data_IF_421521867410
#
_entry.id   IF_421521867410
#
_cell.length_a   1.000
_cell.length_b   1.000
_cell.length_c   1.000
_cell.angle_alpha   90.00
_cell.angle_beta   90.00
_cell.angle_gamma   90.00
#
_symmetry.space_group_name_H-M   'P 1'
#
loop_
_entity.id
_entity.type
_entity.pdbx_description
1 polymer ?
#
# COMPACT_ATOMS: atom_id res chain seq x y z
N UNK A 1 13.11 3.18 -13.23
CA UNK A 1 12.09 2.93 -11.93
C UNK A 1 10.72 4.19 -12.14
N UNK A 2 9.90 4.46 -12.86
CA UNK A 2 9.58 5.36 -12.79
C UNK A 2 8.42 5.17 -12.83
N UNK A 3 7.31 4.26 -12.35
CA UNK A 3 6.35 3.92 -12.28
C UNK A 3 5.42 4.80 -10.58
N UNK A 4 4.49 5.35 -10.93
CA UNK A 4 4.15 6.41 -9.70
C UNK A 4 4.76 8.23 -9.25
N UNK A 5 5.88 7.66 -10.21
CA UNK A 5 6.21 9.38 -9.47
C UNK A 5 7.03 9.33 -8.05
N UNK A 6 7.51 8.35 -7.82
CA UNK A 6 8.20 7.97 -6.33
C UNK A 6 7.63 7.96 -5.56
N UNK A 7 6.32 8.77 -5.23
CA UNK A 7 4.69 8.92 -4.12
C UNK A 7 4.12 7.76 -4.04
N UNK A 8 4.06 7.17 -2.55
CA UNK A 8 3.54 6.51 -2.10
C UNK A 8 1.91 6.14 -3.25
N UNK A 9 1.04 5.27 -3.21
CA UNK A 9 -0.23 5.77 -3.55
C UNK A 9 -1.46 5.99 -2.89
N UNK A 10 -1.10 5.91 -1.60
CA UNK A 10 -2.30 6.02 -0.42
C UNK A 10 -1.55 7.23 0.46
N UNK A 11 -0.76 7.28 0.56
CA UNK A 11 -0.22 8.70 1.65
C UNK A 11 0.32 10.41 0.49
N UNK A 12 0.36 9.92 -0.82
CA UNK A 12 0.72 10.56 -1.83
C UNK A 12 1.86 11.32 -1.24
N UNK A 13 2.64 10.69 -0.29
CA UNK A 13 3.83 11.27 -0.24
C UNK A 13 4.86 10.09 0.47
N UNK A 14 6.35 10.64 0.81
CA UNK A 14 7.28 9.89 1.37
C UNK A 14 8.93 10.04 1.02
N UNK A 15 10.05 9.67 1.74
CA UNK A 15 11.25 10.15 0.84
C UNK A 15 11.30 8.32 0.17
N UNK A 16 12.28 8.29 -0.71
CA UNK A 16 12.19 7.58 -1.79
C UNK A 16 12.49 6.15 -0.73
N UNK A 17 13.20 6.61 0.04
CA UNK A 17 14.25 4.89 0.98
C UNK A 17 13.08 4.38 1.81
N UNK A 18 11.83 4.72 2.12
CA UNK A 18 11.05 3.92 2.94
C UNK A 18 9.53 3.46 1.59
N UNK A 19 9.84 3.97 0.56
CA UNK A 19 9.20 3.12 -0.90
C UNK A 19 9.22 2.01 -0.94
N UNK A 20 8.44 0.59 -1.22
CA UNK A 20 8.42 -0.26 -1.58
C UNK A 20 7.06 -0.84 -2.59
N UNK A 21 7.85 -1.10 -3.73
CA UNK A 21 6.95 -1.70 -4.63
C UNK A 21 6.48 -3.20 -4.01
N UNK A 22 5.09 -3.58 -4.31
CA UNK A 22 4.45 -4.65 -3.78
C UNK A 22 3.17 -4.86 -4.57
N UNK A 23 3.06 -6.05 -4.68
CA UNK A 23 2.01 -6.78 -5.87
C UNK A 23 1.16 -6.65 -5.17
N UNK A 24 -0.24 -6.78 -5.79
CA UNK A 24 -1.73 -6.72 -5.53
C UNK A 24 -2.20 -8.07 -5.44
N UNK A 25 -1.38 -8.67 -6.16
CA UNK A 25 -1.70 -10.33 -6.19
C UNK A 25 -0.81 -11.13 -5.93
N UNK A 26 -1.02 -12.25 -5.19
CA UNK A 26 -0.06 -13.38 -4.95
C UNK A 26 0.17 -13.93 -6.48
N UNK A 27 1.86 -13.71 -6.70
CA UNK A 27 2.00 -14.74 -7.91
C UNK A 27 2.09 -16.16 -7.87
N UNK A 28 1.62 -16.13 -7.26
CA UNK A 28 1.28 -17.97 -6.97
C UNK A 28 0.27 -18.85 -7.98
N UNK A 29 -0.54 -17.84 -8.79
CA UNK A 29 -1.79 -18.22 -9.30
C UNK A 29 -1.77 -18.08 -10.49
N UNK A 30 -0.94 -17.08 -11.10
CA UNK A 30 -0.99 -16.40 -12.48
C UNK A 30 -0.05 -16.41 -13.30
N UNK A 31 1.06 -16.01 -12.75
CA UNK A 31 2.28 -16.02 -13.34
C UNK A 31 2.88 -14.70 -14.81
N UNK A 32 1.54 -13.64 -14.34
CA UNK A 32 1.76 -12.99 -15.46
C UNK A 32 2.67 -11.30 -14.62
N UNK A 33 3.84 -11.38 -14.85
CA UNK A 33 4.43 -9.91 -14.41
C UNK A 33 3.80 -8.73 -15.10
N UNK A 34 2.86 -8.23 -14.95
CA UNK A 34 1.71 -7.16 -15.61
C UNK A 34 2.54 -6.13 -14.31
N UNK A 35 3.10 -4.93 -15.20
CA UNK A 35 3.19 -3.71 -14.09
C UNK A 35 2.23 -2.85 -13.68
N UNK A 36 0.91 -3.75 -14.32
CA UNK A 36 -0.50 -3.20 -13.28
C UNK A 36 -0.94 -4.29 -12.00
N UNK A 37 -0.15 -4.96 -11.91
CA UNK A 37 0.11 -5.89 -10.55
C UNK A 37 1.10 -5.39 -9.42
N UNK A 38 1.49 -3.94 -9.20
CA UNK A 38 2.47 -3.36 -8.52
C UNK A 38 1.93 -1.93 -8.00
N UNK A 39 1.98 -1.52 -6.63
CA UNK A 39 1.41 -1.06 -6.32
C UNK A 39 2.97 -0.10 -5.73
N UNK A 40 3.35 1.29 -5.62
CA UNK A 40 4.19 1.92 -4.52
C UNK A 40 3.80 2.35 -3.56
N UNK A 41 4.10 1.79 -2.56
CA UNK A 41 3.58 1.82 -1.03
C UNK A 41 4.95 2.28 -0.15
N UNK A 42 4.70 2.92 1.13
CA UNK A 42 5.44 3.32 2.41
C UNK A 42 5.22 2.15 3.12
N UNK A 43 6.91 1.32 3.43
CA UNK A 43 6.55 0.19 4.74
C UNK A 43 5.88 0.32 5.83
N UNK A 44 5.58 1.41 6.02
CA UNK A 44 4.87 1.46 7.12
C UNK A 44 3.34 1.07 6.86
N UNK A 45 2.52 1.64 5.98
CA UNK A 45 1.45 1.18 5.05
C UNK A 45 1.71 -0.30 4.80
N UNK A 46 2.34 -0.67 4.22
CA UNK A 46 2.76 -2.00 3.76
C UNK A 46 2.14 -2.71 5.07
N UNK A 47 2.94 -2.55 5.69
CA UNK A 47 3.30 -3.21 7.52
C UNK A 47 1.86 -3.12 7.07
N UNK A 48 0.78 -2.42 7.39
CA UNK A 48 -0.85 -1.89 7.95
C UNK A 48 -1.40 -3.63 6.76
N UNK A 49 -0.96 -3.03 5.77
CA UNK A 49 -1.76 -3.73 4.43
C UNK A 49 -1.96 -5.08 4.65
N UNK A 50 -0.53 -6.11 4.69
CA UNK A 50 -0.13 -6.75 5.04
C UNK A 50 -1.03 -7.90 5.83
N UNK A 51 -1.00 -7.14 7.43
CA UNK A 51 -1.42 -7.57 8.34
C UNK A 51 -3.14 -7.07 8.39
N UNK A 52 -3.49 -6.71 6.98
CA UNK A 52 -4.82 -6.84 6.73
C UNK A 52 -5.69 -5.52 7.57
N UNK A 53 -5.09 -4.40 8.09
CA UNK A 53 -5.82 -3.51 9.22
C UNK A 53 -5.86 -2.51 8.14
N UNK A 54 -5.47 -2.27 7.05
CA UNK A 54 -5.98 -1.18 5.92
C UNK A 54 -5.86 -2.15 4.67
N UNK A 55 -7.07 -1.94 3.92
CA UNK A 55 -7.64 -1.93 2.41
C UNK A 55 -8.08 -0.72 1.53
N UNK A 56 -7.92 -1.37 -0.13
CA UNK A 56 -7.96 -0.51 -1.06
C UNK A 56 -9.12 -0.91 -1.39
N UNK A 57 -10.22 -0.18 -1.53
CA UNK A 57 -11.20 -0.76 -2.27
C UNK A 57 -11.27 -0.42 -3.62
N UNK A 58 -11.13 -1.84 -4.73
CA UNK A 58 -11.22 -1.53 -5.87
C UNK A 58 -11.59 -0.86 -6.44
N UNK A 59 -12.85 -0.48 -6.40
CA UNK A 59 -14.18 0.13 -7.32
C UNK A 59 -14.21 1.31 -6.82
N UNK A 60 -13.96 1.89 -5.82
CA UNK A 60 -14.13 3.59 -5.38
C UNK A 60 -12.86 3.53 -4.87
N UNK A 61 -11.53 2.89 -5.03
CA UNK A 61 -10.25 3.87 -4.73
C UNK A 61 -10.24 4.07 -3.31
N UNK A 62 -10.91 3.92 -2.53
CA UNK A 62 -10.98 3.96 -0.89
C UNK A 62 -10.09 3.69 -0.46
N UNK A 63 -9.22 4.03 0.68
CA UNK A 63 -9.10 3.27 1.80
C UNK A 63 -9.68 3.23 2.89
N UNK A 64 -9.92 1.60 3.14
CA UNK A 64 -10.91 0.93 4.48
C UNK A 64 -9.53 0.93 5.43
N UNK A 65 -10.29 1.14 6.59
CA UNK A 65 -9.59 1.00 8.04
C UNK A 65 -10.13 -0.73 8.55
N UNK A 66 -9.40 -1.17 9.17
CA UNK A 66 -10.17 -2.36 9.75
C UNK A 66 -10.36 -1.84 11.21
N UNK A 67 -11.93 -2.88 11.86
CA UNK A 67 -12.02 -1.66 13.21
C UNK A 67 -11.04 -2.62 14.24
N UNK A 68 -9.74 -2.97 13.86
CA UNK A 68 -8.75 -3.93 14.75
C UNK A 68 -7.77 -2.51 14.81
N UNK A 69 -7.57 -2.06 13.84
CA UNK A 69 -6.76 -0.77 13.92
C UNK A 69 -6.46 0.41 14.86
N UNK A 70 -5.64 0.39 15.91
CA UNK A 70 -5.53 1.18 17.09
C UNK A 70 -4.36 2.30 16.58
N UNK A 71 -5.47 3.51 16.70
CA UNK A 71 -4.56 5.13 16.30
C UNK A 71 -3.99 4.91 18.15
N UNK A 72 -2.33 5.33 18.20
CA UNK A 72 -1.79 5.90 19.05
C UNK A 72 -2.22 7.63 19.23
N UNK A 73 -2.88 7.64 20.25
CA UNK A 73 -2.98 9.35 20.33
C UNK A 73 -1.76 9.88 20.17
N UNK A 74 -1.48 10.75 19.26
CA UNK A 74 -0.53 11.87 19.07
C UNK A 74 -0.84 12.44 20.07
N UNK A 75 0.02 12.29 21.65
CA UNK A 75 0.19 13.46 22.56
C UNK A 75 0.20 14.54 22.10
N UNK A 76 -0.68 15.81 22.71
CA UNK A 76 -0.58 16.80 22.71
C UNK A 76 0.45 17.66 23.26
#
# INVERSE_FOLDING_TARGET
MVAYGNRCVISKHGPSEVLEAVHILPHAGFGINELDNGLLMRSDLLTLFDAGLIRINPDSLVVVIDTRFKALPMGN
#
